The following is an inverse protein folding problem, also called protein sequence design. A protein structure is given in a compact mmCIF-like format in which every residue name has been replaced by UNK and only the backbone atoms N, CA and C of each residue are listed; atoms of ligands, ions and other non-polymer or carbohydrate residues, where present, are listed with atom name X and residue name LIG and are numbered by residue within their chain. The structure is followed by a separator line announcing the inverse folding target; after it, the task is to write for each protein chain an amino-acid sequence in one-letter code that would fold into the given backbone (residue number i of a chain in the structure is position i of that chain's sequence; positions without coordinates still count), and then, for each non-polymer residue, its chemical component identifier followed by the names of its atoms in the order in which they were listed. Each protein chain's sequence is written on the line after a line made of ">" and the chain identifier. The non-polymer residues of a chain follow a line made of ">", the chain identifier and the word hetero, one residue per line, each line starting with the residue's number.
data_IF_229152551211
#
_entry.id   IF_229152551211
#
_cell.length_a   1.000
_cell.length_b   1.000
_cell.length_c   1.000
_cell.angle_alpha   90.00
_cell.angle_beta   90.00
_cell.angle_gamma   90.00
#
_symmetry.space_group_name_H-M   'P 1'
#
loop_
_entity.id
_entity.type
_entity.pdbx_description
1 polymer ?
#
# COMPACT_ATOMS: atom_id res chain seq x y z
N UNK A 1 -15.92 -7.27 7.38
CA UNK A 1 -14.54 -7.00 6.86
C UNK A 1 -13.80 -6.95 8.24
N UNK A 2 -12.97 -7.82 8.53
CA UNK A 2 -12.17 -8.01 9.80
C UNK A 2 -11.01 -6.13 9.79
N UNK A 3 -11.11 -6.19 10.64
CA UNK A 3 -9.89 -4.67 11.04
C UNK A 3 -8.92 -5.35 11.80
N UNK A 4 -7.93 -5.22 12.20
CA UNK A 4 -6.94 -5.36 12.99
C UNK A 4 -5.52 -4.28 13.32
N UNK A 5 -5.60 -3.95 14.21
CA UNK A 5 -4.59 -3.29 14.91
C UNK A 5 -2.89 -3.96 15.52
N UNK A 6 -1.86 -4.40 15.09
CA UNK A 6 -1.02 -5.29 15.27
C UNK A 6 0.16 -4.68 15.16
N UNK A 7 1.25 -5.17 16.04
CA UNK A 7 2.60 -5.14 16.30
C UNK A 7 3.27 -6.02 16.47
N UNK A 8 5.02 -6.09 16.52
CA UNK A 8 5.19 -7.53 16.77
C UNK A 8 5.89 -7.63 17.98
N UNK A 9 6.03 -8.61 19.18
CA UNK A 9 7.23 -8.69 20.35
C UNK A 9 7.74 -9.90 19.56
N UNK A 10 9.27 -8.96 19.26
CA UNK A 10 10.48 -9.00 18.72
C UNK A 10 10.87 -10.12 19.82
N UNK A 11 10.95 -10.49 20.87
CA UNK A 11 11.78 -11.15 21.80
C UNK A 11 11.04 -12.69 21.51
N UNK A 12 9.93 -12.67 21.29
CA UNK A 12 9.36 -14.27 21.41
C UNK A 12 8.84 -14.58 19.67
N UNK A 13 8.89 -13.54 18.63
CA UNK A 13 8.70 -14.00 17.41
C UNK A 13 7.38 -13.93 17.59
N UNK A 14 6.40 -13.37 18.11
CA UNK A 14 4.43 -13.49 17.93
C UNK A 14 4.04 -12.23 17.77
N UNK A 15 2.89 -11.83 16.99
CA UNK A 15 2.27 -10.74 16.78
C UNK A 15 1.44 -10.23 18.11
N UNK A 16 1.38 -9.09 18.35
CA UNK A 16 0.78 -8.46 19.92
C UNK A 16 -0.40 -7.76 18.66
N UNK A 17 -1.94 -8.03 18.98
CA UNK A 17 -2.97 -7.58 18.71
C UNK A 17 -3.76 -6.93 19.72
N UNK A 18 -3.93 -5.54 19.08
CA UNK A 18 -4.00 -4.52 19.76
C UNK A 18 -5.95 -4.45 19.94
N UNK A 19 -5.99 -4.30 18.61
CA UNK A 19 -7.62 -4.37 17.78
C UNK A 19 -7.82 -5.51 16.82
N UNK A 20 -8.51 -6.60 17.12
CA UNK A 20 -9.14 -7.29 15.92
C UNK A 20 -10.77 -7.42 16.45
N UNK A 21 -11.78 -6.60 15.35
CA UNK A 21 -13.20 -6.64 15.25
C UNK A 21 -13.27 -6.89 13.88
N UNK A 22 -14.92 -7.81 14.41
CA UNK A 22 -15.87 -7.05 12.84
C UNK A 22 -16.58 -6.75 12.18
N UNK A 23 -16.55 -5.88 11.46
CA UNK A 23 -17.23 -4.66 10.99
C UNK A 23 -18.02 -5.32 10.10
N UNK A 24 -19.54 -4.65 10.04
CA UNK A 24 -20.24 -5.34 8.71
C UNK A 24 -19.66 -4.61 7.20
N UNK A 25 -20.37 -5.47 6.23
CA UNK A 25 -19.53 -5.52 5.26
C UNK A 25 -20.84 -5.15 3.95
N UNK A 26 -21.38 -3.73 4.39
CA UNK A 26 -22.59 -3.01 3.44
C UNK A 26 -22.08 -3.05 2.11
N UNK A 27 -21.46 -2.71 1.71
CA UNK A 27 -20.98 -2.64 0.39
C UNK A 27 -20.22 -3.63 -0.56
N UNK A 28 -20.61 -5.02 0.50
CA UNK A 28 -19.94 -5.97 -0.04
C UNK A 28 -18.61 -5.96 -0.60
N UNK A 29 -17.81 -5.28 -0.02
CA UNK A 29 -16.35 -5.25 -0.50
C UNK A 29 -15.40 -6.34 -0.18
N UNK A 30 -14.45 -6.78 -1.10
CA UNK A 30 -13.27 -8.10 -1.10
C UNK A 30 -12.13 -7.09 -1.28
N UNK A 31 -11.36 -7.73 -0.38
CA UNK A 31 -9.95 -7.08 -0.75
C UNK A 31 -9.23 -7.21 0.64
N UNK A 32 -8.17 -6.92 0.54
CA UNK A 32 -7.05 -6.31 1.81
C UNK A 32 -6.17 -4.82 1.87
N UNK A 33 -6.90 -4.24 2.93
CA UNK A 33 -5.88 -2.72 2.89
C UNK A 33 -4.89 -3.11 4.35
N UNK A 34 -3.76 -2.76 3.65
CA UNK A 34 -2.87 -2.81 4.77
C UNK A 34 -2.30 -1.38 4.55
N UNK A 35 -1.87 -0.88 6.14
CA UNK A 35 -1.40 0.58 6.70
C UNK A 35 -0.19 0.50 7.57
N UNK A 36 1.02 0.86 7.32
CA UNK A 36 1.98 0.82 7.72
C UNK A 36 2.52 2.38 7.95
N UNK A 37 3.32 2.33 9.30
CA UNK A 37 4.35 3.87 9.07
C UNK A 37 5.90 3.35 9.53
N UNK A 38 6.80 3.68 8.33
CA UNK A 38 7.89 3.83 8.50
C UNK A 38 8.93 5.06 7.91
N UNK A 39 10.26 5.10 8.71
CA UNK A 39 11.22 5.87 8.84
C UNK A 39 11.54 6.08 6.90
N UNK A 40 11.30 6.96 6.58
CA UNK A 40 12.05 7.14 4.91
C UNK A 40 12.74 7.88 4.17
N UNK A 41 13.68 8.11 3.56
CA UNK A 41 13.91 9.26 2.46
C UNK A 41 13.73 8.95 1.08
N UNK A 42 12.76 9.53 0.82
CA UNK A 42 11.57 10.03 -0.56
C UNK A 42 12.35 10.45 -1.61
N UNK A 43 13.52 11.71 -1.02
CA UNK A 43 14.14 12.72 -2.46
C UNK A 43 14.90 11.21 -2.92
N UNK A 44 15.93 10.66 -2.06
CA UNK A 44 16.97 9.78 -2.39
C UNK A 44 16.28 8.28 -2.94
N UNK A 45 14.60 8.47 -2.56
CA UNK A 45 14.92 6.36 -3.00
C UNK A 45 13.69 6.50 -3.88
N UNK A 46 12.86 7.72 -4.60
CA UNK A 46 12.20 8.05 -5.39
C UNK A 46 12.51 7.07 -6.93
N UNK A 47 13.41 7.28 -7.28
CA UNK A 47 13.30 6.95 -8.82
C UNK A 47 13.56 5.32 -8.54
N UNK A 48 13.99 4.28 -7.60
CA UNK A 48 13.74 3.09 -7.00
C UNK A 48 12.58 2.85 -6.92
N UNK A 49 11.86 3.23 -6.22
CA UNK A 49 10.17 2.74 -6.18
C UNK A 49 9.70 2.85 -7.72
N UNK A 50 9.81 3.94 -8.27
CA UNK A 50 9.02 4.04 -9.59
C UNK A 50 9.34 3.41 -10.80
N UNK A 51 10.77 2.95 -10.32
CA UNK A 51 11.06 1.69 -11.58
C UNK A 51 10.60 0.59 -11.41
N UNK A 52 10.42 -0.05 -9.59
CA UNK A 52 10.14 -1.29 -9.66
C UNK A 52 8.56 -1.30 -10.05
N UNK A 53 8.02 0.20 -9.78
CA UNK A 53 6.40 0.31 -10.18
C UNK A 53 6.28 -0.31 -11.49
N UNK A 54 6.83 0.74 -12.40
CA UNK A 54 6.93 0.73 -13.42
C UNK A 54 6.96 -1.10 -14.43
N UNK A 55 8.48 -1.64 -13.68
CA UNK A 55 8.77 -3.16 -13.90
C UNK A 55 7.39 -4.08 -13.26
N UNK A 56 6.64 -3.58 -12.53
CA UNK A 56 5.58 -4.43 -12.29
C UNK A 56 4.86 -4.29 -13.30
N UNK A 57 4.34 -2.79 -14.03
CA UNK A 57 3.24 -2.89 -15.03
C UNK A 57 3.51 -3.13 -16.49
N UNK A 58 4.97 -3.52 -16.86
CA UNK A 58 4.81 -4.14 -17.66
C UNK A 58 4.72 -5.66 -17.79
N UNK A 59 4.95 -6.07 -16.32
CA UNK A 59 4.58 -8.11 -16.46
C UNK A 59 3.27 -8.15 -15.87
N UNK A 60 2.83 -7.39 -15.67
CA UNK A 60 1.26 -7.39 -14.63
C UNK A 60 0.36 -6.33 -15.91
N UNK A 61 -0.12 -7.04 -17.24
CA UNK A 61 -0.37 -5.90 -18.50
C UNK A 61 -2.35 -6.21 -17.70
N UNK A 62 -3.04 -7.15 -16.74
CA UNK A 62 -4.03 -7.44 -16.54
C UNK A 62 -4.50 -6.71 -15.11
N UNK A 63 -3.46 -6.40 -14.79
CA UNK A 63 -3.70 -5.58 -13.33
C UNK A 63 -3.88 -3.80 -13.68
N UNK A 64 -4.41 -3.18 -12.82
CA UNK A 64 -4.30 -1.93 -12.46
C UNK A 64 -4.24 -1.40 -11.04
N UNK A 65 -3.10 -0.63 -10.75
CA UNK A 65 -2.74 0.40 -9.80
C UNK A 65 -1.86 1.58 -10.05
N UNK A 66 -2.76 2.57 -8.95
CA UNK A 66 -2.52 4.05 -8.67
C UNK A 66 -1.16 4.23 -7.81
N UNK A 67 -0.45 4.52 -8.28
CA UNK A 67 0.49 5.22 -6.99
C UNK A 67 0.31 6.56 -6.55
N UNK A 68 0.94 7.09 -5.47
CA UNK A 68 0.26 8.49 -4.87
C UNK A 68 0.94 8.56 -3.83
N UNK A 69 1.94 9.36 -4.14
CA UNK A 69 2.68 10.03 -2.85
C UNK A 69 2.02 11.07 -2.57
N UNK A 70 1.65 11.73 -1.24
CA UNK A 70 1.61 13.09 -0.65
C UNK A 70 2.81 13.10 0.30
N UNK A 71 3.00 14.97 -0.10
CA UNK A 71 4.21 15.73 0.58
C UNK A 71 3.43 16.74 1.26
N UNK A 72 3.68 16.95 2.07
CA UNK A 72 3.76 18.68 2.88
C UNK A 72 3.26 19.35 2.42
N UNK A 73 4.56 19.87 1.03
CA UNK A 73 4.81 20.47 -0.08
C UNK A 73 3.64 19.84 -1.39
N UNK A 74 2.64 20.89 -1.96
CA UNK A 74 1.71 20.37 -2.86
C UNK A 74 2.18 20.46 -4.15
N UNK A 75 3.14 20.93 -4.29
CA UNK A 75 4.22 20.91 -6.00
C UNK A 75 4.77 19.22 -5.61
N UNK A 76 4.68 19.15 -4.57
CA UNK A 76 5.68 17.60 -4.39
C UNK A 76 5.09 16.56 -4.57
N UNK A 77 3.54 16.28 -4.69
CA UNK A 77 2.90 15.88 -4.88
C UNK A 77 3.29 14.60 -6.00
N UNK A 78 2.49 13.68 -6.14
CA UNK A 78 3.03 12.21 -7.36
C UNK A 78 1.84 11.47 -7.47
N UNK A 79 1.10 11.60 -8.31
CA UNK A 79 -0.16 10.19 -8.99
C UNK A 79 0.23 10.09 -10.11
N UNK A 80 0.32 8.65 -10.14
CA UNK A 80 0.75 7.97 -10.95
C UNK A 80 -0.11 6.42 -11.38
N UNK A 81 -1.07 6.23 -12.42
CA UNK A 81 -1.73 5.99 -12.50
C UNK A 81 -1.31 4.69 -13.86
N UNK A 82 -1.29 2.87 -13.47
CA UNK A 82 -0.91 2.59 -14.74
C UNK A 82 -2.19 1.53 -14.58
N UNK A 83 -2.83 2.08 -16.24
CA UNK A 83 -4.00 1.21 -16.85
C UNK A 83 -3.81 -0.19 -17.16
N UNK A 84 -4.52 -1.21 -16.88
CA UNK A 84 -4.91 -2.37 -17.69
C UNK A 84 -4.74 -2.51 -18.93
N UNK A 85 -3.83 -3.17 -19.61
CA UNK A 85 -3.81 -3.76 -20.89
C UNK A 85 -4.55 -4.45 -22.09
N UNK A 86 -4.81 -5.28 -20.53
CA UNK A 86 -5.74 -6.49 -21.30
C UNK A 86 -6.77 -7.08 -20.12
N UNK A 87 -7.79 -7.57 -20.77
CA UNK A 87 -8.62 -8.46 -19.99
C UNK A 87 -8.49 -9.33 -19.77
#
# INVERSE_FOLDING_TARGET
>A
VSFCRLDIDIHKNIPHVHLHEKRENKDHWHGAEIQVIIEGNWTTHRSKILHYMRQMAVITPYAQFLFRFISDAADKNLTIRFARRTD
#
